data_IF_635476742543
#
_entry.id   IF_635476742543
#
_cell.length_a   1.000
_cell.length_b   1.000
_cell.length_c   1.000
_cell.angle_alpha   90.00
_cell.angle_beta   90.00
_cell.angle_gamma   90.00
#
_symmetry.space_group_name_H-M   'P 1'
#
loop_
_entity.id
_entity.type
_entity.pdbx_description
1 polymer ?
#
# COMPACT_ATOMS: atom_id res chain seq x y z
N UNK A 1 7.17 35.67 10.49
CA UNK A 1 7.39 34.34 9.46
C UNK A 1 7.62 32.84 10.35
N UNK A 2 6.08 32.28 9.82
CA UNK A 2 6.53 30.90 10.92
C UNK A 2 6.55 30.29 9.84
N UNK A 3 7.19 28.74 9.76
CA UNK A 3 7.28 27.63 8.69
C UNK A 3 6.91 26.56 9.12
N UNK A 4 5.56 25.77 9.25
CA UNK A 4 5.34 24.34 9.83
C UNK A 4 5.77 23.21 8.90
N UNK A 5 6.43 22.23 10.00
CA UNK A 5 6.73 21.23 9.07
C UNK A 5 6.32 20.12 9.00
N UNK A 6 5.35 19.79 8.03
CA UNK A 6 4.55 18.90 8.19
C UNK A 6 5.16 17.28 8.20
N UNK A 7 5.45 16.06 8.99
CA UNK A 7 6.24 15.19 8.50
C UNK A 7 5.38 14.37 7.36
N UNK A 8 5.64 14.18 5.84
CA UNK A 8 4.99 13.38 5.55
C UNK A 8 5.93 11.76 5.05
N UNK A 9 4.66 10.78 5.06
CA UNK A 9 4.92 9.47 5.10
C UNK A 9 5.04 8.62 3.81
N UNK A 10 5.04 7.66 3.92
CA UNK A 10 5.16 6.60 2.91
C UNK A 10 4.86 4.86 3.33
N UNK A 11 3.36 4.77 2.72
CA UNK A 11 2.64 3.14 2.73
C UNK A 11 3.16 2.25 1.47
N UNK A 12 4.29 1.27 1.59
CA UNK A 12 4.05 0.08 0.37
C UNK A 12 4.48 -1.04 0.93
N UNK A 13 3.82 -2.17 0.45
CA UNK A 13 4.31 -3.45 0.51
C UNK A 13 4.74 -4.39 -1.14
N UNK A 14 4.52 -5.82 -0.69
CA UNK A 14 4.34 -6.37 -1.92
C UNK A 14 3.39 -7.38 -2.22
N UNK A 15 3.00 -7.32 -3.19
CA UNK A 15 2.23 -8.37 -3.81
C UNK A 15 2.76 -9.81 -4.24
N UNK A 16 2.16 -11.25 -3.88
CA UNK A 16 3.03 -12.09 -4.04
C UNK A 16 1.89 -13.07 -4.29
N UNK A 17 2.43 -14.67 -5.03
CA UNK A 17 1.44 -15.77 -4.78
C UNK A 17 2.41 -16.58 -3.58
N UNK A 18 0.79 -16.70 -3.17
CA UNK A 18 1.70 -17.51 -1.61
C UNK A 18 1.39 -19.14 -1.22
N UNK A 19 2.65 -19.59 -2.04
CA UNK A 19 2.44 -21.02 -2.77
C UNK A 19 1.92 -22.26 -1.23
N UNK A 20 2.63 -21.74 0.16
CA UNK A 20 2.66 -22.44 0.80
C UNK A 20 1.53 -22.38 2.02
N UNK A 21 0.68 -21.28 1.78
CA UNK A 21 0.10 -20.82 2.57
C UNK A 21 0.12 -19.69 3.78
N UNK A 22 1.16 -19.54 3.63
CA UNK A 22 1.85 -19.01 4.96
C UNK A 22 1.89 -17.37 5.73
N UNK A 23 0.86 -16.61 4.36
CA UNK A 23 1.14 -15.03 4.44
C UNK A 23 2.68 -14.66 4.72
N UNK A 24 3.48 -15.15 4.34
CA UNK A 24 5.25 -14.61 4.18
C UNK A 24 5.94 -15.11 2.94
N UNK A 25 6.12 -13.72 2.42
CA UNK A 25 7.22 -13.90 1.34
C UNK A 25 8.62 -14.55 1.64
N UNK A 26 8.62 -15.90 1.87
CA UNK A 26 9.86 -16.18 2.13
C UNK A 26 10.58 -17.44 1.48
N UNK A 27 9.23 -18.79 0.78
CA UNK A 27 9.53 -19.37 0.04
C UNK A 27 10.17 -19.31 -1.20
N UNK A 28 10.97 -20.14 -2.18
CA UNK A 28 11.89 -19.74 -3.10
C UNK A 28 11.03 -19.91 -4.73
N UNK A 29 9.80 -20.04 -4.30
CA UNK A 29 8.99 -19.76 -5.57
C UNK A 29 7.80 -18.75 -5.02
N UNK A 30 7.87 -18.03 -4.15
CA UNK A 30 6.89 -17.29 -3.99
C UNK A 30 7.31 -15.79 -4.74
N UNK A 31 6.84 -15.80 -5.75
CA UNK A 31 7.14 -14.82 -6.76
C UNK A 31 6.40 -13.65 -6.51
N UNK A 32 7.18 -12.02 -6.86
CA UNK A 32 6.10 -11.26 -6.85
C UNK A 32 4.90 -11.22 -8.07
N UNK A 33 3.56 -10.31 -8.39
CA UNK A 33 3.00 -10.11 -8.69
C UNK A 33 2.61 -9.24 -9.49
N UNK A 34 3.58 -9.58 -10.91
CA UNK A 34 3.24 -7.88 -11.70
C UNK A 34 2.13 -6.92 -11.94
N UNK A 35 1.66 -5.72 -11.98
CA UNK A 35 0.83 -5.40 -12.94
C UNK A 35 -0.76 -5.56 -12.27
N UNK A 36 -0.32 -5.80 -10.45
CA UNK A 36 -1.41 -5.94 -9.89
C UNK A 36 -1.97 -4.67 -9.57
N UNK A 37 -3.27 -3.92 -9.85
CA UNK A 37 -3.74 -2.86 -9.55
C UNK A 37 -3.73 -2.60 -7.81
N UNK A 38 -3.62 -1.18 -7.41
CA UNK A 38 -3.33 -1.25 -5.36
C UNK A 38 -3.73 0.20 -5.60
N UNK A 39 -5.23 0.52 -5.08
CA UNK A 39 -5.57 1.65 -4.18
C UNK A 39 -5.62 1.67 -2.86
N UNK A 40 -5.23 3.33 -2.07
CA UNK A 40 -5.38 3.72 -1.04
C UNK A 40 -6.16 4.75 -1.08
N UNK A 41 -7.08 4.34 0.32
CA UNK A 41 -8.01 4.99 0.91
C UNK A 41 -7.77 5.67 2.14
N UNK A 42 -7.96 7.12 2.46
CA UNK A 42 -7.96 7.26 3.09
C UNK A 42 -9.09 6.88 3.99
N UNK A 43 -8.75 6.52 5.70
CA UNK A 43 -9.84 6.40 6.47
C UNK A 43 -9.84 7.33 7.48
N UNK A 44 -10.93 8.52 7.28
CA UNK A 44 -10.89 9.75 8.10
C UNK A 44 -11.30 9.44 9.30
N UNK A 45 -12.68 9.03 9.62
CA UNK A 45 -13.35 8.42 11.20
C UNK A 45 -12.22 7.41 12.26
N UNK A 46 -11.71 6.34 11.12
CA UNK A 46 -10.62 5.40 11.79
C UNK A 46 -11.38 4.19 11.98
N UNK A 47 -12.77 3.74 11.74
CA UNK A 47 -13.67 2.60 11.51
C UNK A 47 -12.81 1.47 11.09
N UNK A 48 -11.54 1.92 10.02
CA UNK A 48 -11.46 0.86 9.31
C UNK A 48 -11.81 0.41 8.07
N UNK A 49 -12.82 1.50 7.86
CA UNK A 49 -13.80 1.29 5.87
C UNK A 49 -12.40 1.87 4.93
N UNK A 50 -12.62 1.47 3.35
CA UNK A 50 -12.30 2.43 3.01
C UNK A 50 -13.59 3.71 2.37
N UNK A 51 -12.74 4.94 3.00
CA UNK A 51 -13.62 6.27 2.39
C UNK A 51 -13.09 6.81 0.71
N UNK A 52 -12.17 7.56 1.18
CA UNK A 52 -11.77 8.32 -0.22
C UNK A 52 -10.45 8.15 -0.87
N UNK A 53 -10.53 7.64 -2.00
CA UNK A 53 -9.73 7.35 -3.01
C UNK A 53 -8.42 8.71 -3.07
N UNK A 54 -7.77 7.84 -2.26
CA UNK A 54 -6.10 9.12 -2.43
C UNK A 54 -5.06 8.86 -2.93
N UNK A 55 -4.81 7.39 -3.49
CA UNK A 55 -4.07 7.11 -4.39
C UNK A 55 -4.32 5.75 -5.37
N UNK A 56 -3.61 5.49 -6.48
CA UNK A 56 -3.64 4.42 -7.18
C UNK A 56 -2.44 4.16 -7.68
N UNK A 57 -1.86 2.81 -7.76
CA UNK A 57 -0.42 2.25 -8.46
C UNK A 57 -0.77 1.00 -9.04
N UNK A 58 0.39 0.83 -9.46
CA UNK A 58 0.19 -1.19 -10.26
C UNK A 58 1.85 -1.51 -9.45
N UNK A 59 1.83 -2.83 -9.07
CA UNK A 59 2.85 -3.53 -8.64
C UNK A 59 3.70 -3.58 -9.99
N UNK A 60 5.00 -3.66 -9.58
CA UNK A 60 6.20 -3.43 -10.46
C UNK A 60 6.28 -4.50 -10.80
N UNK A 61 7.29 -5.39 -11.65
CA UNK A 61 7.94 -6.94 -11.99
C UNK A 61 8.09 -7.70 -10.57
N UNK A 62 8.67 -7.68 -9.73
CA UNK A 62 8.98 -7.98 -7.85
C UNK A 62 7.36 -7.78 -7.55
N UNK A 63 6.63 -7.38 -7.94
CA UNK A 63 5.08 -7.64 -6.79
C UNK A 63 5.18 -6.41 -6.16
N UNK A 64 6.18 -5.37 -6.02
CA UNK A 64 6.00 -4.02 -5.31
C UNK A 64 5.14 -2.67 -5.82
N UNK A 65 4.97 -2.20 -4.88
CA UNK A 65 3.94 -1.10 -4.68
C UNK A 65 4.47 -0.46 -3.85
N UNK A 66 3.95 1.06 -3.93
CA UNK A 66 4.84 2.25 -2.78
C UNK A 66 3.62 3.79 -3.08
N UNK A 67 3.78 3.96 -2.14
CA UNK A 67 2.83 5.34 -2.07
C UNK A 67 3.71 6.31 -1.48
N UNK A 68 3.97 7.36 -1.74
CA UNK A 68 4.97 8.71 -1.09
C UNK A 68 4.06 9.70 -0.63
N UNK A 69 4.80 10.52 0.12
CA UNK A 69 4.20 11.65 0.20
C UNK A 69 2.66 11.82 0.73
N UNK A 70 2.75 11.04 1.82
CA UNK A 70 1.15 10.87 2.74
C UNK A 70 0.98 11.62 3.79
N UNK A 71 -0.19 12.53 3.93
CA UNK A 71 -0.10 13.06 4.89
C UNK A 71 -0.35 12.64 6.47
N UNK A 72 -0.01 12.32 7.51
CA UNK A 72 -0.54 11.68 8.92
C UNK A 72 -1.77 11.32 8.83
N UNK A 73 -2.26 10.60 8.95
CA UNK A 73 -3.48 9.41 8.78
C UNK A 73 -3.51 7.81 8.84
N UNK A 74 -5.10 7.77 8.88
CA UNK A 74 -4.84 6.16 8.74
C UNK A 74 -5.56 5.80 7.35
N UNK A 75 -4.90 4.77 6.94
CA UNK A 75 -5.17 4.37 5.55
C UNK A 75 -5.50 2.78 4.97
N UNK A 76 -6.42 2.75 3.86
CA UNK A 76 -6.83 1.21 3.89
C UNK A 76 -5.97 1.12 2.12
N UNK A 77 -5.66 -0.24 2.29
CA UNK A 77 -4.90 -0.76 1.07
C UNK A 77 -5.69 -1.72 0.25
N UNK A 78 -6.73 -1.30 -0.56
CA UNK A 78 -7.23 -2.03 -1.65
C UNK A 78 -6.64 -2.96 -2.88
N UNK A 79 -6.90 -4.37 -3.33
CA UNK A 79 -6.68 -4.48 -4.11
C UNK A 79 -8.32 -5.00 -4.76
N UNK A 80 -8.33 -4.28 -6.01
CA UNK A 80 -9.99 -4.36 -6.46
C UNK A 80 -10.18 -5.77 -7.23
#
# INVERSE_FOLDING_TARGET
IDFGFVPVNSVGSSVFFDMNNDGIQMGANEVGIPNVPVQLFADLDGDGTPETLVGETTTNDDGIYFFDNLPNGTYNVVIP
#
